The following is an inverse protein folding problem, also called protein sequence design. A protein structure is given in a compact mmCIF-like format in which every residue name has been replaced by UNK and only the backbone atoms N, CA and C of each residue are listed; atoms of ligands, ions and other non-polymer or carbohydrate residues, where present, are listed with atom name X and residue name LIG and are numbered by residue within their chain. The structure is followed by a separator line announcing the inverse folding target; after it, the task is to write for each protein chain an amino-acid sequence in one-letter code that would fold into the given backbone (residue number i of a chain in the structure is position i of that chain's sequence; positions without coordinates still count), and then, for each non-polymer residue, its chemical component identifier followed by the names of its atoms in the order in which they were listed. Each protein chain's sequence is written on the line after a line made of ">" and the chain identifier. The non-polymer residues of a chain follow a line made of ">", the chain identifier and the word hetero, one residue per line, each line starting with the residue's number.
data_IF_779307784229
#
_entry.id   IF_779307784229
#
_cell.length_a   1.000
_cell.length_b   1.000
_cell.length_c   1.000
_cell.angle_alpha   90.00
_cell.angle_beta   90.00
_cell.angle_gamma   90.00
#
_symmetry.space_group_name_H-M   'P 1'
#
loop_
_entity.id
_entity.type
_entity.pdbx_description
1 polymer ?
#
# COMPACT_ATOMS: atom_id res chain seq x y z
N UNK A 1 5.82 17.50 -18.60
CA UNK A 1 5.04 16.83 -17.56
C UNK A 1 6.18 15.86 -17.26
N UNK A 2 5.98 16.19 -15.82
CA UNK A 2 6.69 14.74 -15.05
C UNK A 2 6.38 13.77 -15.11
N UNK A 3 7.24 12.46 -14.83
CA UNK A 3 6.86 11.16 -14.54
C UNK A 3 5.97 11.51 -13.20
N UNK A 4 5.11 10.07 -13.29
CA UNK A 4 4.20 9.86 -11.85
C UNK A 4 5.15 8.60 -11.57
N UNK A 5 5.29 8.50 -10.11
CA UNK A 5 6.09 7.05 -9.33
C UNK A 5 4.84 6.98 -8.00
N UNK A 6 3.82 6.04 -8.24
CA UNK A 6 3.43 5.47 -7.14
C UNK A 6 3.95 4.47 -6.19
N UNK A 7 4.08 4.41 -5.14
CA UNK A 7 4.25 3.57 -4.21
C UNK A 7 3.60 3.82 -2.73
N UNK A 8 4.09 2.66 -1.94
CA UNK A 8 3.48 2.70 -0.80
C UNK A 8 3.57 1.26 0.31
N UNK A 9 3.82 1.25 1.43
CA UNK A 9 3.85 0.63 2.43
C UNK A 9 2.21 -0.08 3.57
N UNK A 10 2.08 -1.24 3.25
CA UNK A 10 1.22 -1.99 4.48
C UNK A 10 1.31 -1.44 5.72
N UNK A 11 0.80 -0.52 6.70
CA UNK A 11 0.78 -0.33 7.72
C UNK A 11 0.19 -1.53 8.65
N UNK A 12 1.27 -2.47 8.91
CA UNK A 12 1.22 -3.95 9.48
C UNK A 12 2.03 -3.59 10.82
N UNK A 13 2.56 -2.81 11.35
CA UNK A 13 3.29 -1.60 12.34
C UNK A 13 4.30 -1.21 12.20
N UNK A 14 5.08 -0.69 12.95
CA UNK A 14 6.39 -0.09 12.92
C UNK A 14 7.51 -0.06 11.86
N UNK A 15 8.03 0.83 10.66
CA UNK A 15 9.00 0.43 10.15
C UNK A 15 9.81 0.28 10.38
N UNK A 16 11.13 -0.59 9.48
CA UNK A 16 12.32 -0.81 9.86
C UNK A 16 13.55 -0.73 9.46
N UNK A 17 14.69 -0.64 10.13
CA UNK A 17 15.60 -0.30 8.88
C UNK A 17 15.56 -1.46 7.61
N UNK A 18 14.97 -2.11 7.42
CA UNK A 18 14.96 -3.16 6.27
C UNK A 18 14.09 -2.34 5.33
N UNK A 19 13.04 -1.34 5.87
CA UNK A 19 12.13 -0.57 5.48
C UNK A 19 12.67 0.45 4.68
N UNK A 20 13.97 1.11 5.93
CA UNK A 20 14.17 2.64 5.04
C UNK A 20 15.67 2.20 4.03
N UNK A 21 16.31 1.18 4.25
CA UNK A 21 17.47 0.44 3.21
C UNK A 21 16.74 0.31 1.52
N UNK A 22 15.70 -0.71 2.09
CA UNK A 22 14.98 -0.93 1.13
C UNK A 22 14.53 -0.64 -0.40
N UNK A 23 13.83 1.00 0.49
CA UNK A 23 12.51 1.33 -0.20
C UNK A 23 12.68 2.76 0.40
N UNK A 24 12.61 3.11 1.63
CA UNK A 24 12.40 5.29 1.54
C UNK A 24 13.56 5.71 1.36
N UNK A 25 15.02 4.94 1.98
CA UNK A 25 15.93 6.14 1.18
C UNK A 25 15.74 6.56 -0.40
N UNK A 26 15.49 5.68 -0.99
CA UNK A 26 15.13 5.82 -2.64
C UNK A 26 13.92 6.41 -2.78
N UNK A 27 12.95 6.84 -1.97
CA UNK A 27 11.87 7.60 -2.24
C UNK A 27 11.85 8.84 -2.12
N UNK A 28 13.02 9.28 -0.70
CA UNK A 28 13.25 10.41 -0.70
C UNK A 28 14.68 10.69 -1.52
N UNK A 29 15.50 10.48 -1.88
CA UNK A 29 15.90 10.93 -3.34
C UNK A 29 15.54 11.41 -4.23
N UNK A 30 14.14 10.21 -4.77
CA UNK A 30 12.94 10.40 -5.81
C UNK A 30 12.41 11.69 -5.98
N UNK A 31 12.30 12.32 -4.28
CA UNK A 31 11.42 13.03 -4.08
C UNK A 31 12.46 14.24 -3.93
N UNK A 32 13.53 14.59 -3.54
CA UNK A 32 14.30 15.67 -4.17
C UNK A 32 15.18 15.50 -5.09
N UNK A 33 14.97 14.70 -5.95
CA UNK A 33 15.09 15.42 -7.46
C UNK A 33 14.70 16.39 -8.26
N UNK A 34 13.11 16.36 -7.75
CA UNK A 34 11.97 17.10 -8.37
C UNK A 34 11.96 16.40 -10.08
N UNK A 35 12.34 15.53 -10.02
CA UNK A 35 11.45 15.17 -11.83
C UNK A 35 10.69 14.37 -11.84
N UNK A 36 9.61 14.07 -10.69
CA UNK A 36 8.84 13.25 -10.70
C UNK A 36 7.76 13.45 -9.61
N UNK A 37 6.56 13.10 -9.95
CA UNK A 37 5.47 13.52 -9.22
C UNK A 37 5.31 12.69 -8.52
N UNK A 38 5.84 12.20 -7.03
CA UNK A 38 6.11 11.21 -6.40
C UNK A 38 4.45 11.30 -5.40
N UNK A 39 3.81 10.07 -5.13
CA UNK A 39 2.84 9.91 -4.56
C UNK A 39 3.07 8.21 -3.83
N UNK A 40 2.85 8.62 -1.98
CA UNK A 40 3.51 7.68 -1.42
C UNK A 40 1.85 7.16 -0.41
N UNK A 41 1.53 6.08 -0.42
CA UNK A 41 0.71 5.82 0.39
C UNK A 41 0.76 4.42 1.09
N UNK A 42 -0.25 5.11 1.90
CA UNK A 42 -0.36 3.74 3.59
C UNK A 42 -1.61 2.73 2.94
N UNK A 43 -0.68 2.09 2.66
CA UNK A 43 -1.83 0.47 1.79
C UNK A 43 -2.73 -0.27 2.87
N UNK A 44 -3.61 0.52 3.88
CA UNK A 44 -4.60 -0.12 5.13
C UNK A 44 -5.62 -0.80 4.37
N UNK A 45 -6.40 -0.89 3.30
CA UNK A 45 -7.57 -1.67 2.76
C UNK A 45 -6.40 -3.06 2.28
N UNK A 46 -5.74 -3.06 1.64
CA UNK A 46 -4.32 -3.74 1.36
C UNK A 46 -3.93 -4.99 2.52
N UNK A 47 -3.45 -3.93 3.82
CA UNK A 47 -3.18 -4.67 4.79
C UNK A 47 -4.45 -5.24 5.95
N UNK A 48 -5.69 -4.78 5.28
CA UNK A 48 -6.58 -6.04 5.89
C UNK A 48 -6.40 -7.03 5.90
N UNK A 49 -6.05 -7.25 4.07
CA UNK A 49 -6.45 -8.85 3.57
C UNK A 49 -5.37 -9.81 4.76
N UNK A 50 -4.26 -9.32 5.55
CA UNK A 50 -3.72 -10.09 6.43
C UNK A 50 -4.14 -10.23 8.06
N UNK A 51 -5.01 -8.76 8.28
CA UNK A 51 -5.22 -8.78 9.31
C UNK A 51 -6.71 -8.03 9.57
N UNK A 52 -7.87 -8.97 8.91
CA UNK A 52 -8.79 -8.92 8.61
C UNK A 52 -9.61 -8.74 10.26
N UNK A 53 -9.00 -9.72 11.28
CA UNK A 53 -9.63 -9.57 12.45
C UNK A 53 -9.24 -8.67 13.74
N UNK A 54 -8.23 -7.61 13.15
CA UNK A 54 -7.23 -6.97 13.52
C UNK A 54 -7.31 -5.59 12.99
N UNK A 55 -8.56 -4.36 13.01
CA UNK A 55 -8.58 -3.44 12.11
C UNK A 55 -8.36 -2.08 13.21
N UNK A 56 -8.14 -2.62 14.08
CA UNK A 56 -7.63 -1.51 15.61
C UNK A 56 -6.39 -1.19 15.34
N UNK A 57 -5.38 -2.65 14.85
CA UNK A 57 -3.99 -2.50 14.67
C UNK A 57 -3.39 -1.54 13.59
N UNK A 58 -4.37 -2.03 12.26
CA UNK A 58 -4.33 -1.74 11.36
C UNK A 58 -4.31 0.20 11.44
N UNK A 59 -5.75 0.82 11.95
CA UNK A 59 -5.92 2.76 12.41
C UNK A 59 -5.19 2.42 13.21
N UNK A 60 -3.91 2.33 13.92
CA UNK A 60 -2.96 2.87 14.91
C UNK A 60 -1.68 2.52 14.00
N UNK A 61 -1.24 1.80 13.24
CA UNK A 61 -0.46 1.32 12.11
C UNK A 61 -0.46 2.19 11.41
N UNK A 62 -1.45 3.06 10.98
CA UNK A 62 -1.55 3.92 9.95
C UNK A 62 -0.76 5.84 10.40
N UNK A 63 -1.19 5.35 11.42
CA UNK A 63 -0.43 6.79 12.09
C UNK A 63 0.90 6.54 12.31
N UNK A 64 1.58 5.35 12.94
CA UNK A 64 3.04 5.09 12.99
C UNK A 64 3.76 4.94 11.77
N UNK A 65 3.46 4.49 10.63
CA UNK A 65 4.16 4.87 9.62
C UNK A 65 4.08 5.86 9.00
N UNK A 66 2.95 6.81 9.04
CA UNK A 66 2.77 8.17 8.64
C UNK A 66 3.98 9.14 9.41
N UNK A 67 3.96 8.56 10.77
CA UNK A 67 5.46 9.58 11.07
C UNK A 67 6.46 9.11 10.74
N UNK A 68 6.95 7.65 10.67
CA UNK A 68 7.87 7.27 10.00
C UNK A 68 8.24 7.41 8.78
N UNK A 69 7.22 7.85 7.66
CA UNK A 69 7.61 8.30 6.76
C UNK A 69 8.30 9.89 6.84
N UNK A 70 7.57 10.77 7.09
CA UNK A 70 7.85 12.20 7.70
C UNK A 70 9.43 12.07 8.18
N UNK A 71 9.91 10.92 9.73
CA UNK A 71 11.06 11.24 10.26
C UNK A 71 12.35 10.53 9.35
N UNK A 72 11.57 9.82 8.07
CA UNK A 72 13.37 9.48 7.01
C UNK A 72 13.30 10.62 6.00
N UNK A 73 12.30 11.40 6.50
CA UNK A 73 12.42 13.08 5.33
C UNK A 73 11.60 13.05 3.99
N UNK A 74 10.58 12.38 4.53
CA UNK A 74 9.30 12.41 3.12
C UNK A 74 8.91 13.46 3.73
N UNK A 75 8.60 15.14 2.88
CA UNK A 75 8.34 16.15 2.81
C UNK A 75 7.11 16.44 1.67
N UNK A 76 5.58 16.70 2.85
CA UNK A 76 4.67 16.42 2.55
C UNK A 76 3.99 17.71 1.39
N UNK A 77 5.37 18.59 1.42
CA UNK A 77 5.29 19.86 0.32
C UNK A 77 5.76 19.49 -0.98
N UNK A 78 6.66 18.39 -0.95
CA UNK A 78 7.22 17.50 -2.43
C UNK A 78 6.51 16.36 -3.06
N UNK A 79 5.86 15.77 -1.82
CA UNK A 79 5.20 14.28 -2.37
C UNK A 79 3.93 14.21 -2.04
N UNK A 80 3.01 14.08 -2.97
CA UNK A 80 1.58 13.77 -2.30
C UNK A 80 1.62 11.94 -1.17
N UNK A 81 1.38 12.58 0.34
CA UNK A 81 1.06 11.27 0.67
C UNK A 81 -0.51 11.12 1.36
N UNK A 82 -0.77 9.65 0.85
CA UNK A 82 -2.35 9.70 1.49
C UNK A 82 -2.43 8.35 1.94
N UNK A 83 -3.88 8.00 2.62
CA UNK A 83 -4.30 6.82 2.82
C UNK A 83 -5.16 5.88 1.37
N UNK A 84 -4.97 4.47 1.37
CA UNK A 84 -4.99 4.39 0.66
C UNK A 84 -7.32 4.13 0.67
N UNK A 85 -7.48 3.76 1.79
CA UNK A 85 -8.85 3.80 2.30
C UNK A 85 -10.09 4.72 2.22
N UNK A 86 -9.16 6.15 2.10
CA UNK A 86 -9.60 7.54 1.63
C UNK A 86 -9.78 8.05 -0.08
N UNK A 87 -9.51 7.04 -1.05
CA UNK A 87 -9.80 6.84 -2.54
C UNK A 87 -11.14 5.98 -2.24
N UNK A 88 -11.91 6.60 -2.55
CA UNK A 88 -13.36 5.53 -2.44
C UNK A 88 -12.77 5.03 -4.15
N UNK A 89 -13.23 5.82 -5.28
CA UNK A 89 -13.09 5.27 -6.78
C UNK A 89 -11.81 4.22 -6.98
N UNK A 90 -11.13 3.83 -5.59
CA UNK A 90 -9.77 2.40 -5.48
C UNK A 90 -11.03 0.67 -5.23
N UNK A 91 -12.24 1.30 -4.32
CA UNK A 91 -13.07 0.60 -3.79
C UNK A 91 -14.40 0.02 -5.23
N UNK A 92 -14.61 1.62 -5.43
CA UNK A 92 -15.99 1.18 -6.81
C UNK A 92 -14.82 1.00 -7.86
N UNK A 93 -13.60 0.85 -8.27
CA UNK A 93 -12.89 0.34 -9.66
C UNK A 93 -13.15 -1.03 -9.25
N UNK A 94 -12.73 -1.79 -8.24
CA UNK A 94 -12.41 -3.00 -7.96
C UNK A 94 -13.74 -3.59 -7.70
N UNK A 95 -15.17 -3.40 -7.33
CA UNK A 95 -16.31 -3.43 -8.17
C UNK A 95 -16.31 -3.47 -9.12
N UNK A 96 -16.29 -2.61 -10.07
CA UNK A 96 -16.57 -3.09 -11.71
C UNK A 96 -15.40 -4.48 -12.38
N UNK A 97 -14.62 -4.60 -11.98
CA UNK A 97 -13.56 -5.32 -11.83
C UNK A 97 -14.65 -6.62 -11.41
N UNK A 98 -14.42 -6.88 -10.63
CA UNK A 98 -15.39 -7.94 -9.95
C UNK A 98 -16.37 -8.39 -10.90
N UNK A 99 -16.77 -7.95 -11.44
CA UNK A 99 -18.38 -7.63 -12.70
C UNK A 99 -17.47 -8.73 -13.58
N UNK A 100 -16.07 -7.88 -14.20
CA UNK A 100 -15.40 -8.64 -15.62
C UNK A 100 -14.96 -9.54 -15.55
N UNK A 101 -14.21 -10.34 -14.30
CA UNK A 101 -13.13 -11.30 -14.08
C UNK A 101 -13.91 -12.64 -13.56
N UNK A 102 -14.07 -13.67 -13.83
CA UNK A 102 -14.32 -14.74 -13.60
C UNK A 102 -13.82 -15.01 -12.16
N UNK A 103 -14.15 -15.94 -11.46
CA UNK A 103 -13.16 -16.62 -10.66
C UNK A 103 -12.72 -18.04 -10.76
N UNK A 104 -13.01 -18.56 -12.11
CA UNK A 104 -11.73 -19.76 -12.15
C UNK A 104 -10.24 -18.81 -13.27
N UNK A 105 -10.38 -17.03 -13.70
CA UNK A 105 -9.37 -16.57 -13.89
C UNK A 105 -8.52 -16.24 -12.97
N UNK A 106 -9.20 -15.78 -11.81
CA UNK A 106 -8.58 -15.54 -10.56
C UNK A 106 -7.68 -16.30 -9.80
N UNK A 107 -8.25 -18.12 -9.97
CA UNK A 107 -7.84 -18.72 -9.21
C UNK A 107 -6.70 -19.65 -10.34
N UNK A 108 -6.39 -18.90 -11.13
CA UNK A 108 -5.24 -19.04 -12.23
C UNK A 108 -4.12 -18.32 -12.03
N UNK A 109 -4.08 -17.19 -11.17
CA UNK A 109 -3.21 -16.08 -10.29
C UNK A 109 -2.44 -16.79 -9.60
N UNK A 110 -1.08 -16.96 -9.99
CA UNK A 110 0.14 -17.79 -8.90
C UNK A 110 -0.29 -17.19 -7.30
N UNK A 111 -0.40 -15.97 -7.35
CA UNK A 111 -0.36 -15.41 -5.83
C UNK A 111 -1.95 -15.48 -5.27
N UNK A 112 -2.81 -15.56 -5.74
CA UNK A 112 -4.08 -15.82 -5.54
C UNK A 112 -4.25 -17.49 -5.29
N UNK A 113 -3.42 -17.58 -5.91
CA UNK A 113 -3.46 -19.51 -5.25
C UNK A 113 -3.14 -19.84 -4.33
N UNK A 114 -1.99 -18.89 -4.20
CA UNK A 114 -0.71 -19.33 -2.78
C UNK A 114 -1.39 -18.55 -1.72
N UNK A 115 -2.25 -17.57 -1.87
CA UNK A 115 -2.73 -16.91 -0.74
C UNK A 115 -4.24 -17.87 0.13
N UNK A 116 -5.04 -18.29 -1.24
CA UNK A 116 -6.04 -18.57 -0.88
C UNK A 116 -5.54 -20.65 -0.20
N UNK A 117 -4.52 -21.50 -0.76
CA UNK A 117 -3.81 -21.97 0.06
C UNK A 117 -3.26 -21.56 1.61
N UNK A 118 -2.65 -20.43 1.87
CA UNK A 118 -2.01 -20.42 3.26
C UNK A 118 -3.29 -19.58 3.94
N UNK A 119 -4.17 -19.29 3.68
CA UNK A 119 -5.50 -18.79 4.15
C UNK A 119 -6.25 -19.49 5.13
N UNK A 120 -6.67 -20.60 4.14
CA UNK A 120 -7.51 -21.97 4.60
C UNK A 120 -8.76 -21.61 3.57
N UNK A 121 -8.81 -20.70 2.75
CA UNK A 121 -10.00 -20.03 2.25
C UNK A 121 -11.03 -21.17 1.38
N UNK A 122 -10.15 -22.27 1.31
CA UNK A 122 -10.58 -23.42 0.28
C UNK A 122 -11.16 -24.92 1.14
N UNK A 123 -11.79 -25.21 2.37
CA UNK A 123 -11.79 -25.70 3.07
C UNK A 123 -13.16 -25.40 3.46
#
# INVERSE_FOLDING_TARGET
>A
MKPTILTGDRPTGKLHIGHYIGSLKNRVLLQNEDKYNLFVFLADQQALTDHAKEPEKIIQSVGEVALDYLAVGLDPSKSTIFIQSQIPEIAELSMYYMNLVSLARLERNPTVKSEIAQKGFGE
#
